data_IF_737379874970
#
_entry.id   IF_737379874970
#
_cell.length_a   1.000
_cell.length_b   1.000
_cell.length_c   1.000
_cell.angle_alpha   90.00
_cell.angle_beta   90.00
_cell.angle_gamma   90.00
#
_symmetry.space_group_name_H-M   'P 1'
#
loop_
_entity.id
_entity.type
_entity.pdbx_description
1 polymer ?
#
# COMPACT_ATOMS: atom_id res chain seq x y z
N UNK A 1 -24.45 -7.97 -9.56
CA UNK A 1 -22.84 -8.74 -9.57
C UNK A 1 -21.47 -7.33 -9.56
N UNK A 2 -21.49 -6.91 -8.62
CA UNK A 2 -20.23 -5.85 -8.46
C UNK A 2 -19.07 -5.93 -9.11
N UNK A 3 -18.97 -5.61 -10.48
CA UNK A 3 -17.38 -5.95 -11.21
C UNK A 3 -16.04 -5.33 -10.39
N UNK A 4 -15.79 -6.13 -9.68
CA UNK A 4 -14.62 -5.99 -8.71
C UNK A 4 -13.32 -6.16 -9.62
N UNK A 5 -12.44 -5.30 -9.52
CA UNK A 5 -11.27 -5.13 -10.03
C UNK A 5 -10.41 -6.35 -9.70
N UNK A 6 -9.55 -6.88 -11.20
CA UNK A 6 -8.43 -7.91 -10.75
C UNK A 6 -7.18 -8.18 -9.41
N UNK A 7 -7.46 -9.33 -9.41
CA UNK A 7 -6.04 -9.29 -8.09
C UNK A 7 -4.90 -9.48 -9.02
N UNK A 8 -4.01 -8.56 -9.04
CA UNK A 8 -2.48 -8.76 -9.29
C UNK A 8 -1.93 -9.87 -8.21
N UNK A 9 -1.13 -10.58 -9.11
CA UNK A 9 -0.71 -11.72 -7.88
C UNK A 9 0.62 -11.69 -8.66
N UNK A 10 1.68 -11.74 -8.04
CA UNK A 10 3.39 -12.04 -8.30
C UNK A 10 3.55 -13.33 -7.18
N UNK A 11 3.96 -14.36 -8.05
CA UNK A 11 4.28 -15.57 -7.40
C UNK A 11 5.91 -15.71 -7.92
N UNK A 12 6.98 -16.03 -7.06
CA UNK A 12 8.07 -16.62 -6.60
C UNK A 12 8.43 -17.54 -6.64
N UNK A 13 8.42 -18.31 -7.26
CA UNK A 13 8.37 -20.04 -7.63
C UNK A 13 9.62 -20.98 -7.93
N UNK A 14 9.73 -22.11 -7.42
CA UNK A 14 10.99 -22.68 -8.13
C UNK A 14 10.78 -23.17 -9.97
N UNK A 15 11.56 -22.97 -10.40
CA UNK A 15 11.57 -22.90 -11.81
C UNK A 15 10.87 -24.60 -12.25
N UNK A 16 11.38 -25.75 -11.92
CA UNK A 16 10.00 -27.03 -12.22
C UNK A 16 9.02 -26.25 -11.74
N UNK A 17 8.13 -25.43 -10.99
CA UNK A 17 7.16 -25.47 -10.28
C UNK A 17 5.88 -24.25 -11.40
N UNK A 18 6.87 -23.70 -12.03
CA UNK A 18 6.21 -22.65 -13.57
C UNK A 18 4.85 -23.31 -13.74
N UNK A 19 5.03 -24.37 -14.08
CA UNK A 19 3.66 -24.83 -14.94
C UNK A 19 2.01 -25.08 -14.12
N UNK A 20 2.90 -25.50 -12.95
CA UNK A 20 1.85 -25.71 -12.02
C UNK A 20 0.91 -24.70 -11.31
N UNK A 21 1.65 -23.86 -10.85
CA UNK A 21 1.50 -22.35 -11.06
C UNK A 21 0.53 -22.02 -11.51
N UNK A 22 0.74 -21.54 -12.84
CA UNK A 22 0.29 -21.15 -14.13
C UNK A 22 -0.86 -21.55 -14.43
N UNK A 23 -0.99 -22.46 -14.37
CA UNK A 23 -2.14 -23.44 -15.02
C UNK A 23 -3.27 -23.28 -13.39
N UNK A 24 -3.13 -23.44 -12.21
CA UNK A 24 -3.45 -23.35 -10.92
C UNK A 24 -4.33 -22.07 -10.99
N UNK A 25 -3.62 -21.07 -11.11
CA UNK A 25 -3.79 -19.38 -10.96
C UNK A 25 -4.97 -18.79 -11.96
N UNK A 26 -4.41 -19.32 -12.97
CA UNK A 26 -5.28 -19.21 -14.59
C UNK A 26 -6.77 -19.69 -14.63
N UNK A 27 -7.05 -21.06 -13.68
CA UNK A 27 -8.31 -20.86 -13.17
C UNK A 27 -9.41 -20.21 -12.69
N UNK A 28 -8.57 -19.08 -12.16
CA UNK A 28 -9.69 -17.86 -11.98
C UNK A 28 -9.55 -16.93 -12.52
N UNK A 29 -10.50 -16.21 -13.46
CA UNK A 29 -10.71 -14.89 -14.47
C UNK A 29 -10.13 -13.85 -13.76
N UNK A 30 -10.07 -13.80 -12.43
CA UNK A 30 -10.48 -12.31 -12.06
C UNK A 30 -8.35 -12.41 -11.20
N UNK A 31 -7.89 -13.49 -11.60
CA UNK A 31 -6.52 -13.66 -11.41
C UNK A 31 -5.28 -12.90 -12.53
N UNK A 32 -4.57 -11.70 -12.20
CA UNK A 32 -3.71 -11.78 -12.94
C UNK A 32 -2.73 -11.62 -12.66
N UNK A 33 -1.86 -12.93 -13.05
CA UNK A 33 -0.20 -13.63 -12.39
C UNK A 33 0.64 -13.50 -13.08
N UNK A 34 1.88 -12.44 -12.92
CA UNK A 34 3.45 -12.70 -12.94
C UNK A 34 3.85 -13.80 -12.06
N UNK A 35 4.53 -14.73 -13.00
CA UNK A 35 5.40 -15.61 -12.03
C UNK A 35 6.61 -15.35 -12.66
N UNK A 36 7.77 -15.52 -11.02
CA UNK A 36 8.59 -15.26 -11.63
C UNK A 36 9.81 -16.56 -10.72
N UNK A 37 10.84 -16.72 -10.93
CA UNK A 37 11.49 -17.93 -10.70
C UNK A 37 12.60 -17.22 -9.83
N UNK A 38 13.76 -16.22 -9.72
CA UNK A 38 14.14 -15.37 -8.66
C UNK A 38 13.85 -14.44 -7.87
N UNK A 39 14.54 -14.69 -6.30
CA UNK A 39 14.50 -13.90 -5.50
C UNK A 39 14.60 -12.17 -6.16
N UNK A 40 15.70 -12.04 -6.75
CA UNK A 40 16.26 -10.83 -7.60
C UNK A 40 14.69 -10.20 -8.36
N UNK A 41 13.99 -10.83 -9.19
CA UNK A 41 13.33 -10.52 -10.25
C UNK A 41 12.04 -10.34 -9.61
N UNK A 42 11.79 -10.95 -8.34
CA UNK A 42 10.70 -10.80 -7.36
C UNK A 42 10.44 -9.49 -7.09
N UNK A 43 12.13 -8.85 -6.12
CA UNK A 43 11.70 -7.86 -5.45
C UNK A 43 12.27 -6.93 -6.39
N UNK A 44 12.90 -7.02 -8.02
CA UNK A 44 12.85 -5.68 -8.68
C UNK A 44 11.23 -5.84 -8.95
N UNK A 45 10.16 -6.27 -9.39
CA UNK A 45 9.10 -6.54 -9.49
C UNK A 45 8.46 -5.98 -8.45
N UNK A 46 8.78 -6.35 -6.99
CA UNK A 46 7.64 -5.54 -6.20
C UNK A 46 8.39 -4.32 -5.80
N UNK A 47 9.51 -3.41 -6.03
CA UNK A 47 10.11 -2.62 -6.21
C UNK A 47 9.82 -1.54 -7.59
N UNK A 48 9.01 -2.32 -8.51
CA UNK A 48 8.79 -1.26 -9.57
C UNK A 48 7.74 -0.54 -9.04
N UNK A 49 7.63 0.05 -9.25
CA UNK A 49 6.05 1.74 -8.77
C UNK A 49 5.06 1.45 -9.79
N UNK A 50 5.47 0.73 -11.10
CA UNK A 50 4.42 0.72 -12.36
C UNK A 50 4.03 -0.28 -12.41
N UNK A 51 4.36 -1.36 -11.52
CA UNK A 51 3.49 -2.61 -11.31
C UNK A 51 2.88 -3.07 -9.52
N UNK A 52 1.57 -3.04 -9.99
CA UNK A 52 0.72 -3.01 -8.77
C UNK A 52 1.00 -4.76 -8.41
N UNK A 53 0.85 -5.03 -7.13
CA UNK A 53 0.94 -6.18 -6.71
C UNK A 53 0.32 -6.47 -5.46
N UNK A 54 -1.12 -7.21 -5.67
CA UNK A 54 -1.95 -7.19 -4.06
C UNK A 54 -1.74 -8.26 -3.22
N UNK A 55 -1.27 -9.64 -3.97
CA UNK A 55 -1.01 -10.84 -3.27
C UNK A 55 0.59 -11.34 -3.94
N UNK A 56 1.57 -11.27 -2.75
CA UNK A 56 2.59 -11.71 -3.32
C UNK A 56 2.34 -13.52 -2.99
N UNK A 57 2.49 -14.56 -3.44
CA UNK A 57 2.96 -16.31 -3.14
C UNK A 57 4.38 -16.39 -3.19
N UNK A 58 4.66 -17.05 -2.35
CA UNK A 58 6.27 -17.29 -2.58
C UNK A 58 6.50 -18.37 -2.05
N UNK A 59 7.34 -19.15 -2.89
CA UNK A 59 7.62 -20.98 -2.49
C UNK A 59 9.04 -20.70 -1.26
N UNK A 60 8.79 -21.24 -0.33
CA UNK A 60 9.65 -21.56 0.69
C UNK A 60 11.14 -22.37 0.36
N UNK A 61 10.68 -23.17 -0.47
CA UNK A 61 12.23 -23.64 -1.12
C UNK A 61 12.92 -22.82 -2.47
N UNK A 62 12.58 -21.18 -2.91
CA UNK A 62 12.66 -20.60 -3.55
C UNK A 62 14.67 -20.96 -3.73
N UNK A 63 15.47 -20.86 -4.89
CA UNK A 63 16.96 -21.00 -4.76
C UNK A 63 17.42 -20.27 -4.00
N UNK A 64 18.26 -20.10 -3.25
CA UNK A 64 19.46 -19.06 -2.45
C UNK A 64 18.75 -18.16 -2.15
N UNK A 65 17.65 -18.06 -1.62
CA UNK A 65 16.84 -17.08 -0.66
C UNK A 65 16.55 -17.69 0.35
N UNK A 66 16.53 -16.93 1.62
CA UNK A 66 15.71 -16.82 2.72
C UNK A 66 14.59 -16.16 2.72
N UNK A 67 13.58 -16.55 2.34
CA UNK A 67 12.46 -16.79 2.44
C UNK A 67 11.52 -15.94 3.81
N UNK A 68 12.39 -16.20 4.75
CA UNK A 68 11.65 -15.91 5.88
C UNK A 68 12.31 -14.60 6.69
N UNK A 69 13.54 -14.65 6.26
CA UNK A 69 13.85 -13.04 6.33
C UNK A 69 13.87 -12.20 5.63
N UNK A 70 13.15 -12.78 3.96
CA UNK A 70 12.77 -12.05 2.98
C UNK A 70 11.38 -11.30 3.57
N UNK A 71 10.54 -12.12 3.79
CA UNK A 71 8.88 -12.04 4.24
C UNK A 71 9.08 -10.86 5.41
N UNK A 72 10.30 -11.09 6.23
CA UNK A 72 10.23 -9.59 7.46
C UNK A 72 10.69 -8.90 7.16
N UNK A 73 11.55 -8.37 6.30
CA UNK A 73 11.53 -7.02 5.78
C UNK A 73 10.50 -6.78 4.77
N UNK A 74 9.65 -7.11 3.69
CA UNK A 74 8.60 -6.90 2.74
C UNK A 74 7.59 -6.40 4.11
N UNK A 75 7.08 -6.88 5.38
CA UNK A 75 6.79 -6.67 6.10
C UNK A 75 6.72 -4.85 7.16
N UNK A 76 7.93 -4.35 6.94
CA UNK A 76 9.14 -3.29 7.12
C UNK A 76 8.33 -2.26 5.73
N UNK A 77 8.73 -2.60 4.90
CA UNK A 77 8.74 -2.05 3.61
C UNK A 77 6.94 -1.78 2.84
N UNK A 78 6.31 -3.31 2.67
CA UNK A 78 5.15 -2.95 2.24
C UNK A 78 4.40 -3.52 3.16
N UNK A 79 4.12 -3.10 4.16
CA UNK A 79 3.45 -3.61 5.56
C UNK A 79 1.83 -4.18 4.84
N UNK A 80 1.11 -3.46 3.52
CA UNK A 80 -0.04 -4.31 3.17
C UNK A 80 0.01 -5.12 2.69
N UNK A 81 1.40 -5.34 1.78
CA UNK A 81 1.28 -6.65 0.89
C UNK A 81 0.91 -8.27 1.46
N UNK A 82 -0.66 -8.44 0.70
CA UNK A 82 -1.01 -9.69 1.29
C UNK A 82 0.29 -11.38 0.88
N UNK A 83 0.59 -11.68 2.22
CA UNK A 83 1.77 -12.76 1.46
C UNK A 83 1.02 -14.12 1.89
N UNK A 84 1.25 -14.88 1.14
CA UNK A 84 1.05 -16.88 1.07
C UNK A 84 2.00 -17.19 0.79
N UNK A 85 2.45 -17.80 1.99
CA UNK A 85 3.67 -18.58 2.04
C UNK A 85 3.19 -20.27 1.14
N UNK A 86 4.23 -20.85 0.42
CA UNK A 86 4.14 -22.25 -0.20
C UNK A 86 5.26 -22.91 0.28
N UNK A 87 4.85 -23.86 1.08
CA UNK A 87 5.78 -24.77 1.75
C UNK A 87 4.97 -26.34 1.64
N UNK A 88 5.21 -26.54 0.61
CA UNK A 88 4.66 -28.10 0.43
C UNK A 88 5.49 -29.43 1.05
N UNK A 89 6.86 -28.86 1.88
CA UNK A 89 7.71 -29.77 2.55
C UNK A 89 6.88 -29.81 4.59
N UNK A 90 6.35 -28.40 4.84
CA UNK A 90 6.11 -28.64 6.26
C UNK A 90 5.08 -29.62 6.22
N UNK A 91 4.83 -30.44 7.46
CA UNK A 91 3.83 -31.01 8.25
C UNK A 91 2.89 -30.28 8.63
N UNK A 92 3.31 -28.69 9.05
CA UNK A 92 2.17 -27.78 9.67
C UNK A 92 2.80 -26.30 9.20
N UNK A 93 2.23 -25.38 8.74
CA UNK A 93 2.77 -24.17 8.85
C UNK A 93 2.85 -23.18 10.13
N UNK A 94 3.84 -22.83 9.96
CA UNK A 94 4.59 -22.30 11.12
C UNK A 94 3.65 -20.23 10.94
N UNK A 95 2.92 -20.40 12.22
CA UNK A 95 2.06 -18.91 11.49
C UNK A 95 3.35 -17.87 12.14
N UNK A 96 2.95 -16.51 11.87
CA UNK A 96 3.60 -15.49 12.13
C UNK A 96 4.69 -14.65 11.39
N UNK A 97 4.90 -15.00 9.67
CA UNK A 97 5.83 -13.73 9.16
C UNK A 97 5.08 -14.14 8.01
N UNK A 98 3.95 -15.12 7.25
CA UNK A 98 3.38 -14.35 5.97
C UNK A 98 2.31 -14.71 6.55
N UNK A 99 0.71 -14.06 6.11
CA UNK A 99 -0.74 -14.14 6.12
C UNK A 99 -1.00 -15.19 5.99
N UNK A 100 -1.02 -16.13 5.26
CA UNK A 100 -1.15 -17.54 5.59
C UNK A 100 -0.18 -18.29 4.83
N UNK A 101 -0.09 -19.37 4.80
CA UNK A 101 0.96 -20.67 4.56
C UNK A 101 -0.26 -21.86 3.99
N UNK A 102 0.76 -22.18 2.76
CA UNK A 102 -0.47 -23.75 1.85
C UNK A 102 1.20 -24.53 2.31
N UNK A 103 0.44 -25.87 2.39
CA UNK A 103 1.01 -26.95 2.66
C UNK A 103 0.83 -27.74 1.32
N UNK A 104 -0.60 -27.59 0.99
CA UNK A 104 -1.13 -28.24 -0.19
C UNK A 104 -1.41 -27.64 -1.70
N UNK A 105 -1.06 -26.70 -1.72
CA UNK A 105 -1.15 -25.58 -3.15
C UNK A 105 -2.52 -25.97 -3.81
N UNK A 106 -1.97 -26.88 -4.67
CA UNK A 106 -2.44 -27.34 -5.82
C UNK A 106 -3.59 -28.32 -5.56
N UNK A 107 -3.88 -29.00 -4.00
CA UNK A 107 -4.93 -29.84 -3.64
C UNK A 107 -5.97 -29.45 -3.32
N UNK A 108 -7.01 -29.67 -3.99
CA UNK A 108 -8.82 -28.87 -3.82
C UNK A 108 -8.92 -27.41 -4.50
N UNK A 109 -7.97 -26.69 -4.90
CA UNK A 109 -7.89 -25.50 -5.04
C UNK A 109 -7.77 -24.68 -4.18
N UNK A 110 -6.46 -25.24 -3.03
CA UNK A 110 -6.61 -24.56 -1.59
C UNK A 110 -5.92 -23.22 -1.86
N UNK A 111 -4.62 -23.44 -3.08
CA UNK A 111 -4.43 -22.05 -3.31
C UNK A 111 -5.23 -20.79 -3.27
N UNK A 112 -6.10 -21.14 -4.52
CA UNK A 112 -6.77 -20.21 -4.77
C UNK A 112 -7.88 -19.85 -3.97
N UNK A 113 -8.52 -20.37 -3.33
CA UNK A 113 -8.92 -20.56 -1.63
C UNK A 113 -8.66 -19.43 -0.57
N UNK A 114 -7.53 -20.10 -0.79
CA UNK A 114 -6.50 -19.10 0.35
C UNK A 114 -6.06 -17.31 -0.53
N UNK A 115 -5.47 -17.30 -1.13
CA UNK A 115 -5.48 -16.23 -1.97
C UNK A 115 -6.86 -15.42 -1.63
N UNK A 116 -7.99 -15.97 -2.40
CA UNK A 116 -9.75 -15.66 -2.11
C UNK A 116 -9.79 -14.89 -1.15
N UNK A 117 -9.61 -15.72 0.39
CA UNK A 117 -10.05 -15.45 1.47
C UNK A 117 -9.16 -14.36 2.27
N UNK A 118 -8.35 -14.27 1.68
CA UNK A 118 -7.24 -13.27 2.41
C UNK A 118 -7.97 -11.69 2.06
N UNK A 119 -8.13 -11.55 0.52
CA UNK A 119 -8.09 -10.74 -0.34
C UNK A 119 -9.43 -10.08 0.50
N UNK A 120 -10.53 -10.96 0.43
CA UNK A 120 -12.10 -10.61 1.38
C UNK A 120 -11.74 -10.28 2.49
N UNK A 121 -11.23 -10.78 3.46
CA UNK A 121 -10.83 -10.74 4.69
C UNK A 121 -10.57 -8.95 4.61
N UNK A 122 -9.15 -8.55 3.88
CA UNK A 122 -8.84 -7.64 4.04
C UNK A 122 -9.40 -6.48 3.71
N UNK A 123 -10.75 -6.70 2.73
CA UNK A 123 -11.90 -6.37 2.24
C UNK A 123 -12.49 -6.18 3.31
N UNK A 124 -12.96 -6.91 4.14
CA UNK A 124 -13.90 -6.58 4.90
C UNK A 124 -13.65 -6.11 6.67
N UNK A 125 -12.15 -5.68 7.02
CA UNK A 125 -11.49 -5.28 7.94
C UNK A 125 -11.10 -3.96 7.26
N UNK A 126 -10.95 -3.45 6.46
CA UNK A 126 -11.31 -2.08 5.72
C UNK A 126 -12.27 -1.67 6.24
N UNK A 127 -13.69 -2.21 5.69
CA UNK A 127 -15.31 -1.79 5.74
C UNK A 127 -15.63 -2.05 7.61
N UNK A 128 -14.87 -2.85 8.17
CA UNK A 128 -14.86 -2.29 9.57
C UNK A 128 -14.43 -1.60 10.38
N UNK A 129 -12.94 -1.29 10.07
CA UNK A 129 -12.34 0.08 10.50
C UNK A 129 -13.26 1.29 9.96
N UNK A 130 -13.91 1.31 8.76
CA UNK A 130 -14.60 2.69 8.65
C UNK A 130 -15.97 3.03 9.53
N UNK A 131 -15.57 1.91 10.43
CA UNK A 131 -17.15 2.30 12.23
C UNK A 131 -16.44 3.04 12.64
N UNK A 132 -15.10 2.88 12.95
CA UNK A 132 -14.46 3.53 13.73
C UNK A 132 -14.69 5.10 14.52
N UNK A 133 -14.96 5.25 15.62
CA UNK A 133 -14.99 6.43 16.06
C UNK A 133 -14.57 7.81 15.30
N UNK A 134 -13.17 7.96 15.23
CA UNK A 134 -12.19 8.62 14.52
C UNK A 134 -12.61 8.71 12.90
N UNK A 135 -12.73 7.60 12.32
CA UNK A 135 -12.96 7.65 10.96
C UNK A 135 -14.31 8.12 10.71
N UNK A 136 -15.67 7.74 11.57
CA UNK A 136 -16.91 8.76 11.48
C UNK A 136 -17.31 9.77 11.74
N UNK A 137 -16.37 10.93 13.09
CA UNK A 137 -15.81 11.85 13.40
C UNK A 137 -15.28 12.67 11.88
N UNK A 138 -14.45 12.30 10.96
CA UNK A 138 -14.07 12.45 9.83
C UNK A 138 -14.92 12.51 8.84
N UNK A 139 -15.13 11.77 8.82
CA UNK A 139 -16.26 11.34 7.62
C UNK A 139 -17.50 12.35 7.63
N UNK A 140 -17.93 12.69 8.79
CA UNK A 140 -18.65 14.41 9.04
C UNK A 140 -18.09 15.43 8.99
N UNK A 141 -16.87 15.40 9.00
CA UNK A 141 -16.05 16.72 8.77
C UNK A 141 -15.93 17.01 7.43
N UNK A 142 -15.81 15.82 6.75
CA UNK A 142 -15.58 16.07 5.20
C UNK A 142 -16.86 16.22 4.44
N UNK A 143 -18.20 15.63 4.83
CA UNK A 143 -19.53 16.34 4.55
C UNK A 143 -19.53 17.72 4.54
N UNK A 144 -19.25 18.36 5.63
CA UNK A 144 -19.39 19.67 5.89
C UNK A 144 -18.66 20.53 5.21
N UNK A 145 -17.14 19.99 4.91
CA UNK A 145 -16.30 20.74 4.62
C UNK A 145 -16.64 21.06 2.65
N UNK A 146 -16.97 22.71 2.72
CA UNK A 146 -17.05 22.81 1.20
C UNK A 146 -15.50 22.98 0.25
N UNK A 147 -16.05 22.30 -1.02
CA UNK A 147 -15.06 22.18 -1.97
C UNK A 147 -13.94 21.35 -1.79
N UNK A 148 -13.40 20.89 -2.37
CA UNK A 148 -12.10 20.01 -2.77
C UNK A 148 -11.21 20.56 -1.90
N UNK A 149 -11.14 21.90 -1.87
CA UNK A 149 -9.72 22.23 -0.78
C UNK A 149 -10.15 22.39 0.59
N UNK A 150 -11.08 22.29 0.94
CA UNK A 150 -11.38 22.33 2.13
C UNK A 150 -11.28 21.15 2.67
N UNK A 151 -11.70 19.90 1.86
CA UNK A 151 -11.51 17.88 2.04
C UNK A 151 -10.38 17.99 2.43
N UNK A 152 -9.65 18.65 1.39
CA UNK A 152 -8.09 17.84 1.72
C UNK A 152 -7.66 18.48 2.89
N UNK A 153 -7.73 19.68 3.34
CA UNK A 153 -7.46 20.48 4.41
C UNK A 153 -8.17 19.29 6.09
N UNK A 154 -9.30 19.12 5.76
CA UNK A 154 -9.98 18.51 6.94
C UNK A 154 -9.29 17.05 6.85
N UNK A 155 -8.54 16.35 5.26
CA UNK A 155 -8.07 15.11 6.00
C UNK A 155 -6.85 15.15 6.43
N UNK A 156 -5.50 16.28 5.75
CA UNK A 156 -4.43 16.47 6.46
C UNK A 156 -4.73 16.14 8.02
N UNK A 157 -5.61 17.65 8.71
CA UNK A 157 -5.67 18.01 10.26
C UNK A 157 -6.19 16.38 10.32
N UNK A 158 -6.98 15.58 10.10
CA UNK A 158 -7.64 14.25 10.44
C UNK A 158 -6.45 13.22 11.20
N UNK A 159 -5.18 13.23 10.12
CA UNK A 159 -3.93 12.60 9.81
C UNK A 159 -3.21 13.05 11.06
N UNK A 160 -3.35 14.41 10.78
CA UNK A 160 -2.29 15.43 12.20
C UNK A 160 -3.12 14.59 13.71
N UNK A 161 -4.23 14.34 13.70
CA UNK A 161 -4.97 14.32 14.91
C UNK A 161 -4.52 13.02 15.16
N UNK A 162 -4.11 11.74 14.38
CA UNK A 162 -3.44 10.44 14.85
C UNK A 162 -2.09 11.29 15.37
N UNK A 163 -1.68 12.05 16.12
CA UNK A 163 -0.41 11.93 15.99
C UNK A 163 1.10 11.52 15.45
N UNK A 164 0.85 12.31 13.69
CA UNK A 164 1.85 12.43 13.06
C UNK A 164 2.41 13.91 13.31
N UNK A 165 3.94 14.54 13.16
CA UNK A 165 4.18 15.45 13.48
C UNK A 165 3.67 16.68 12.65
N UNK A 166 3.86 15.92 11.20
CA UNK A 166 3.82 16.85 10.00
C UNK A 166 2.95 15.77 9.31
N UNK A 167 1.87 16.71 8.22
CA UNK A 167 1.42 15.92 7.19
C UNK A 167 1.15 16.72 6.00
N UNK A 168 1.11 16.24 5.04
CA UNK A 168 1.16 16.74 3.71
C UNK A 168 0.54 16.06 2.38
N UNK A 169 -0.76 16.70 2.06
CA UNK A 169 -1.13 16.08 0.68
C UNK A 169 -0.76 16.87 -0.64
N UNK A 170 -0.32 15.51 -1.84
CA UNK A 170 0.04 16.15 -2.90
C UNK A 170 -0.84 15.89 -4.06
N UNK A 171 -1.38 16.64 -4.54
CA UNK A 171 -2.19 16.43 -5.63
C UNK A 171 -1.69 15.93 -7.06
N UNK A 172 -2.17 15.03 -7.50
CA UNK A 172 -1.74 14.67 -8.95
C UNK A 172 -2.44 15.69 -10.04
N UNK A 173 -1.07 16.76 -10.75
CA UNK A 173 -1.17 17.43 -11.83
C UNK A 173 -1.18 16.65 -13.12
N UNK A 174 -2.36 16.71 -13.90
CA UNK A 174 -1.99 16.30 -15.83
C UNK A 174 -0.98 17.28 -15.93
N UNK A 175 -0.22 16.15 -16.93
CA UNK A 175 1.04 16.27 -17.72
C UNK A 175 1.70 15.57 -17.86
N UNK A 176 2.81 15.40 -18.79
CA UNK A 176 3.42 14.59 -19.48
C UNK A 176 5.24 15.17 -19.01
N UNK A 177 5.66 14.53 -18.03
CA UNK A 177 5.18 13.40 -17.45
C UNK A 177 4.29 14.52 -16.31
N UNK A 178 3.33 13.39 -15.53
CA UNK A 178 2.65 14.10 -14.42
C UNK A 178 3.21 14.54 -13.43
N UNK A 179 2.78 15.55 -12.20
CA UNK A 179 3.52 16.48 -11.57
C UNK A 179 2.57 16.18 -10.05
N UNK A 180 3.35 16.03 -8.91
CA UNK A 180 2.70 16.39 -7.87
C UNK A 180 2.43 17.60 -7.45
N UNK A 181 1.82 18.39 -6.80
CA UNK A 181 1.54 19.49 -6.59
C UNK A 181 0.82 19.22 -4.87
N UNK A 182 2.16 19.74 -4.33
CA UNK A 182 1.36 20.46 -2.58
C UNK A 182 0.21 20.68 -2.58
N UNK A 183 -0.90 20.71 -1.97
CA UNK A 183 -2.19 21.38 -1.86
C UNK A 183 -2.53 21.43 -1.01
N UNK A 184 -2.26 20.79 0.26
CA UNK A 184 -2.32 21.25 1.98
C UNK A 184 -1.43 20.52 2.89
N UNK A 185 -1.37 21.49 3.76
CA UNK A 185 -0.15 20.18 4.37
C UNK A 185 -0.62 21.10 6.20
N UNK A 186 0.10 20.49 7.32
CA UNK A 186 0.20 20.60 8.39
C UNK A 186 0.92 19.90 9.45
N UNK A 187 1.90 20.93 10.17
CA UNK A 187 3.00 21.09 11.18
C UNK A 187 3.71 21.94 11.60
N UNK A 188 4.79 21.76 12.14
CA UNK A 188 5.32 23.08 12.48
C UNK A 188 6.05 23.88 11.33
N UNK A 189 5.60 25.34 11.55
CA UNK A 189 5.89 26.34 10.41
C UNK A 189 7.39 25.99 9.88
N UNK A 190 8.49 26.01 10.64
CA UNK A 190 9.96 25.38 9.96
C UNK A 190 9.69 24.35 8.71
N UNK A 191 8.87 23.34 9.21
CA UNK A 191 8.68 21.83 8.40
C UNK A 191 7.89 22.43 7.07
N UNK A 192 6.67 23.37 7.04
CA UNK A 192 6.16 24.07 6.30
C UNK A 192 6.77 24.75 4.93
N UNK A 193 7.68 25.57 5.91
CA UNK A 193 8.34 26.26 4.74
C UNK A 193 9.15 25.74 3.97
N UNK A 194 10.01 24.66 4.54
CA UNK A 194 10.56 23.28 3.59
C UNK A 194 10.27 22.23 2.84
N UNK A 195 8.74 22.56 2.58
CA UNK A 195 8.36 21.41 1.95
C UNK A 195 7.77 21.68 0.46
N UNK A 196 8.61 20.86 -0.32
CA UNK A 196 8.18 21.41 -2.41
C UNK A 196 6.97 21.49 -2.59
N UNK A 197 6.92 22.62 -3.57
CA UNK A 197 5.22 22.80 -3.75
C UNK A 197 5.20 21.72 -4.60
N UNK A 198 5.91 21.66 -5.63
CA UNK A 198 6.10 20.71 -6.39
C UNK A 198 6.97 19.47 -6.75
N UNK A 199 6.95 18.10 -6.78
CA UNK A 199 8.11 17.30 -6.52
C UNK A 199 7.55 16.41 -8.23
N UNK A 200 8.48 15.58 -8.26
CA UNK A 200 8.40 14.52 -9.69
C UNK A 200 7.96 13.20 -9.72
N UNK A 201 7.27 12.94 -10.48
CA UNK A 201 6.41 11.69 -10.34
C UNK A 201 7.54 10.56 -10.24
N UNK A 202 8.86 10.32 -10.30
CA UNK A 202 9.15 9.46 -10.25
C UNK A 202 10.12 9.87 -9.29
N UNK A 203 9.73 10.50 -7.76
CA UNK A 203 10.20 10.65 -6.29
C UNK A 203 9.57 9.07 -5.67
N UNK A 204 9.46 9.14 -4.29
CA UNK A 204 9.04 8.20 -3.69
C UNK A 204 7.71 8.26 -3.55
N UNK A 205 6.78 9.70 -3.42
CA UNK A 205 5.55 9.84 -3.70
C UNK A 205 4.83 9.38 -4.97
N UNK A 206 5.75 9.41 -6.09
CA UNK A 206 5.40 9.12 -7.15
C UNK A 206 4.97 7.84 -7.35
N UNK A 207 5.74 7.06 -6.53
CA UNK A 207 5.91 5.85 -6.30
C UNK A 207 5.14 4.91 -6.00
N UNK A 208 4.47 5.76 -4.66
CA UNK A 208 3.13 5.55 -3.89
C UNK A 208 1.78 5.65 -4.84
N UNK A 209 1.97 6.93 -5.52
CA UNK A 209 0.83 6.78 -6.50
C UNK A 209 0.60 6.24 -7.66
N UNK A 210 1.52 5.34 -8.21
CA UNK A 210 1.55 4.92 -8.95
C UNK A 210 1.52 2.89 -8.83
N UNK A 211 2.15 3.00 -7.65
CA UNK A 211 2.05 1.27 -7.09
C UNK A 211 0.43 1.06 -6.43
N UNK A 212 0.04 2.01 -6.26
CA UNK A 212 -1.33 2.06 -5.20
C UNK A 212 -1.46 1.60 -3.58
N UNK A 213 -0.28 1.00 -3.47
CA UNK A 213 0.33 0.74 -2.20
C UNK A 213 0.54 1.82 -1.30
N UNK A 214 0.11 1.86 0.34
CA UNK A 214 1.21 2.39 1.02
C UNK A 214 2.48 1.93 1.10
N UNK A 215 3.51 2.91 1.60
CA UNK A 215 4.76 2.41 2.43
C UNK A 215 5.25 3.59 3.37
N UNK A 216 6.04 2.47 4.01
CA UNK A 216 6.80 3.45 5.00
C UNK A 216 8.08 3.34 4.68
N UNK A 217 8.38 4.71 5.07
CA UNK A 217 10.16 5.28 4.84
C UNK A 217 10.52 5.42 5.54
N UNK A 218 11.56 4.73 5.68
CA UNK A 218 13.09 5.23 6.94
C UNK A 218 14.20 5.84 6.62
N UNK A 219 15.22 6.29 7.40
CA UNK A 219 16.13 7.33 6.80
C UNK A 219 17.05 6.18 6.56
N UNK A 220 17.53 6.37 5.17
CA UNK A 220 18.79 5.10 4.24
C UNK A 220 17.63 4.49 3.69
N UNK A 221 16.47 4.45 2.99
CA UNK A 221 15.52 3.92 1.99
C UNK A 221 15.89 4.77 0.65
N UNK A 222 16.22 3.90 -0.21
CA UNK A 222 16.28 4.34 -1.72
C UNK A 222 14.89 4.08 -2.75
N UNK A 223 13.95 4.79 -2.85
CA UNK A 223 13.96 5.90 -2.58
C UNK A 223 13.08 6.54 -1.53
N UNK A 224 13.77 7.49 -1.06
CA UNK A 224 13.43 8.02 0.20
C UNK A 224 13.33 9.97 -0.22
N UNK A 225 12.46 9.94 0.63
CA UNK A 225 11.87 11.53 1.12
C UNK A 225 13.25 12.79 1.64
N UNK A 226 13.44 13.62 1.00
CA UNK A 226 14.42 14.75 1.68
C UNK A 226 14.12 15.21 2.98
N UNK A 227 13.43 14.86 3.98
CA UNK A 227 13.01 15.25 4.90
C UNK A 227 13.62 14.28 5.65
N UNK A 228 13.37 13.07 5.62
CA UNK A 228 14.16 12.07 6.27
C UNK A 228 15.81 11.84 5.99
N UNK A 229 16.09 12.21 4.80
CA UNK A 229 17.75 12.69 4.20
C UNK A 229 18.43 13.55 5.05
N UNK A 230 17.65 14.18 5.17
CA UNK A 230 18.06 14.96 6.41
C UNK A 230 17.99 15.60 7.79
N UNK A 231 17.78 14.57 8.15
CA UNK A 231 17.53 14.01 9.23
C UNK A 231 16.22 14.76 10.40
N UNK A 232 15.87 15.21 9.80
CA UNK A 232 14.15 16.20 10.37
C UNK A 232 13.08 14.99 10.91
N UNK A 233 13.26 14.12 10.20
CA UNK A 233 12.19 13.07 10.68
C UNK A 233 13.29 11.69 11.17
N UNK A 234 12.34 10.55 11.76
CA UNK A 234 13.08 9.04 11.68
C UNK A 234 11.60 8.58 10.99
N UNK A 235 10.80 8.81 10.70
CA UNK A 235 10.16 7.56 10.11
C UNK A 235 9.00 8.89 8.83
N UNK A 236 8.26 8.29 8.00
CA UNK A 236 7.55 8.42 7.47
C UNK A 236 6.29 7.41 6.33
N UNK A 237 5.11 7.68 6.54
CA UNK A 237 4.31 6.68 5.71
C UNK A 237 3.29 7.86 4.53
N UNK A 238 3.80 7.05 3.54
CA UNK A 238 3.32 7.43 2.32
C UNK A 238 1.57 6.32 1.64
N UNK A 239 0.76 7.07 1.90
CA UNK A 239 -0.60 6.71 1.51
C UNK A 239 -1.24 7.01 -0.13
N UNK A 240 -1.58 6.39 -0.89
CA UNK A 240 -2.07 6.62 -2.37
C UNK A 240 -3.79 7.20 -1.81
N UNK A 241 -3.97 8.10 -2.33
CA UNK A 241 -5.61 9.02 -2.50
C UNK A 241 -6.39 8.73 -3.59
N UNK A 242 -6.91 7.47 -3.43
CA UNK A 242 -7.38 6.39 -4.80
C UNK A 242 -6.80 5.67 -5.75
N UNK A 243 -7.07 4.69 -5.63
CA UNK A 243 -6.27 3.85 -6.33
C UNK A 243 -6.79 3.57 -8.13
N UNK A 244 -7.75 3.80 -7.96
CA UNK A 244 -8.81 4.19 -9.65
C UNK A 244 -8.65 5.22 -10.37
N UNK A 245 -8.80 6.30 -9.53
CA UNK A 245 -8.61 7.87 -9.64
C UNK A 245 -7.99 8.23 -9.08
N UNK A 246 -6.45 8.48 -9.26
CA UNK A 246 -5.53 8.83 -9.23
C UNK A 246 -4.99 10.22 -8.57
N UNK A 247 -6.06 10.68 -7.34
CA UNK A 247 -6.23 11.87 -6.68
C UNK A 247 -4.93 12.51 -6.47
N UNK A 248 -4.31 11.80 -5.77
CA UNK A 248 -2.78 12.03 -4.64
C UNK A 248 -2.37 11.40 -4.18
N UNK A 249 -1.21 12.10 -2.74
CA UNK A 249 -0.78 10.78 -2.44
C UNK A 249 -0.59 11.65 -0.75
N UNK A 250 -0.71 11.04 0.25
CA UNK A 250 -0.82 11.91 1.83
C UNK A 250 0.63 11.34 2.39
N UNK A 251 1.21 12.01 2.65
CA UNK A 251 2.63 11.64 3.31
C UNK A 251 2.39 12.58 5.07
N UNK A 252 2.70 11.22 5.71
CA UNK A 252 2.76 11.72 7.18
C UNK A 252 4.25 11.00 8.01
N UNK A 253 4.24 12.51 8.49
CA UNK A 253 5.88 11.99 9.65
C UNK A 253 5.41 11.84 10.96
N UNK A 254 6.91 11.22 11.73
CA UNK A 254 6.97 10.80 12.75
C UNK A 254 8.66 11.54 12.99
N UNK A 255 8.80 12.09 14.16
CA UNK A 255 10.09 12.06 14.72
C UNK A 255 11.07 10.95 15.11
N UNK A 256 10.02 10.17 15.66
CA UNK A 256 10.64 9.01 16.37
C UNK A 256 10.96 7.65 15.37
N UNK A 257 12.21 7.38 15.12
CA UNK A 257 12.07 6.34 14.06
C UNK A 257 11.74 4.91 14.32
N UNK A 258 10.80 4.42 13.42
CA UNK A 258 10.06 2.87 13.74
C UNK A 258 9.04 3.29 14.23
N UNK A 259 8.18 4.01 14.94
CA UNK A 259 7.14 4.60 15.29
C UNK A 259 5.88 4.44 14.77
N UNK A 260 6.23 4.19 13.41
CA UNK A 260 4.66 3.89 12.57
C UNK A 260 4.20 2.33 12.35
N UNK A 261 3.18 1.98 13.32
CA UNK A 261 2.73 1.03 13.30
C UNK A 261 1.73 0.73 12.48
N UNK A 262 1.27 -1.03 12.12
CA UNK A 262 0.22 -1.05 10.72
C UNK A 262 -1.05 -0.36 11.69
N UNK A 263 -1.61 -0.63 12.52
CA UNK A 263 -2.35 -0.15 12.75
C UNK A 263 -2.82 1.83 12.44
N UNK A 264 -1.56 2.58 12.65
CA UNK A 264 -1.55 3.58 12.44
C UNK A 264 -1.57 3.92 10.92
N UNK A 265 -1.28 2.79 10.04
CA UNK A 265 -1.13 3.12 8.26
C UNK A 265 -2.76 3.11 8.11
N UNK A 266 -3.22 1.93 9.07
CA UNK A 266 -4.70 1.82 8.39
C UNK A 266 -5.47 2.76 8.81
N UNK A 267 -5.53 3.34 10.03
CA UNK A 267 -6.28 4.68 10.12
C UNK A 267 -6.00 5.62 9.11
N UNK A 268 -4.74 5.91 8.48
CA UNK A 268 -4.65 7.01 6.96
C UNK A 268 -5.15 6.68 6.12
N UNK A 269 -5.78 5.08 5.90
CA UNK A 269 -5.36 4.43 4.49
C UNK A 269 -7.08 4.76 4.14
N UNK A 270 -7.87 4.92 5.73
CA UNK A 270 -9.40 5.05 5.89
C UNK A 270 -9.82 6.19 5.50
N UNK A 271 -8.50 7.16 6.41
CA UNK A 271 -8.80 8.84 5.83
C UNK A 271 -8.55 9.35 4.70
N UNK A 272 -7.77 8.96 4.05
CA UNK A 272 -7.31 8.69 2.20
C UNK A 272 -8.81 7.99 1.98
N UNK A 273 -8.82 6.88 1.89
CA UNK A 273 -10.26 6.01 0.95
C UNK A 273 -11.69 6.93 1.15
N UNK A 274 -11.65 7.73 2.37
CA UNK A 274 -12.68 8.70 2.51
C UNK A 274 -13.19 9.87 1.98
N UNK A 275 -11.72 10.82 1.54
CA UNK A 275 -10.74 11.46 0.81
C UNK A 275 -11.71 11.17 -0.37
N UNK A 276 -10.59 10.57 -0.96
CA UNK A 276 -10.80 9.59 -2.41
C UNK A 276 -11.98 10.23 -2.86
N UNK A 277 -13.23 9.28 -1.99
CA UNK A 277 -14.80 8.85 -2.26
C UNK A 277 -15.26 10.06 -2.13
N UNK A 278 -14.73 11.04 -1.35
CA UNK A 278 -15.27 12.73 -1.49
C UNK A 278 -14.92 13.93 -2.65
N UNK A 279 -13.91 13.50 -3.05
CA UNK A 279 -13.14 13.99 -4.58
C UNK A 279 -14.11 13.44 -5.49
N UNK A 280 -13.96 12.42 -5.72
CA UNK A 280 -14.90 11.58 -6.85
C UNK A 280 -16.22 11.91 -7.21
N UNK A 281 -16.76 11.98 -5.92
CA UNK A 281 -18.23 12.78 -5.78
C UNK A 281 -18.75 14.33 -6.65
N UNK A 282 -17.66 14.97 -6.23
CA UNK A 282 -17.47 16.59 -6.37
C UNK A 282 -17.14 16.18 -8.37
N UNK A 283 -16.32 15.43 -8.59
CA UNK A 283 -15.96 15.21 -10.21
C UNK A 283 -16.48 14.65 -10.79
N UNK A 284 -17.80 14.21 -10.79
CA UNK A 284 -19.23 13.40 -11.00
C UNK A 284 -20.44 14.21 -11.30
N UNK A 285 -20.56 15.28 -9.82
CA UNK A 285 -21.56 16.47 -9.91
C UNK A 285 -21.20 17.51 -10.37
N UNK A 286 -20.47 17.68 -10.89
CA UNK A 286 -19.75 19.28 -11.65
C UNK A 286 -20.18 19.16 -13.06
#
# INVERSE_FOLDING_TARGET
>A
MTDGSPIQILAAVRLPSIVKFREALAKEPKFRATIVTSEETARNHLNDENKQVDVFVVDNNLPNCDVYEWIRGLRQTHPRLLILLVDEDADFGTPGRADDVSTTPFKDDELLKKIKRMSEERSLATLRADSLPPIRNFAKALRKANKSVGKQQAAVSAVKDLGYDHVAFYTVSPGEPPALTLSSQLGEGPIMSLMPVRTNYDDILGAVVKGGQPKVINPGDNPSHFLLEKGRFGAAVAVPVGTTLRFGVMIAFRQQPGSIKQESIVMVELICAQLASALAKEQRGG
#
